data_IF_463467208935
#
_entry.id   IF_463467208935
#
_cell.length_a   1.000
_cell.length_b   1.000
_cell.length_c   1.000
_cell.angle_alpha   90.00
_cell.angle_beta   90.00
_cell.angle_gamma   90.00
#
_symmetry.space_group_name_H-M   'P 1'
#
loop_
_entity.id
_entity.type
_entity.pdbx_description
1 polymer ?
#
# COMPACT_ATOMS: atom_id res chain seq x y z
N UNK A 1 -44.23 -16.26 30.81
CA UNK A 1 -44.73 -14.88 29.59
C UNK A 1 -43.35 -14.10 30.15
N UNK A 2 -42.10 -13.85 29.35
CA UNK A 2 -40.99 -12.99 29.44
C UNK A 2 -40.78 -11.90 27.63
N UNK A 3 -40.93 -10.62 27.97
CA UNK A 3 -40.05 -10.24 26.48
C UNK A 3 -39.58 -9.55 26.71
N UNK A 4 -38.56 -10.22 26.43
CA UNK A 4 -37.28 -9.73 26.32
C UNK A 4 -37.32 -8.56 25.23
N UNK A 5 -37.32 -7.28 25.04
CA UNK A 5 -36.78 -6.05 24.45
C UNK A 5 -35.31 -6.12 23.61
N UNK A 6 -35.23 -6.41 21.93
CA UNK A 6 -34.26 -6.25 21.46
C UNK A 6 -34.33 -4.89 21.86
N UNK A 7 -32.04 -4.56 21.84
CA UNK A 7 -31.83 -3.22 21.55
C UNK A 7 -31.44 -2.71 20.07
N UNK A 8 -32.14 -1.75 19.72
CA UNK A 8 -31.55 -0.88 18.71
C UNK A 8 -30.40 -0.41 18.33
N UNK A 9 -29.26 -1.24 17.80
CA UNK A 9 -28.51 -0.09 17.72
C UNK A 9 -28.41 0.08 16.20
N UNK A 10 -29.32 1.47 16.26
CA UNK A 10 -29.30 2.48 15.54
C UNK A 10 -28.19 3.11 14.96
N UNK A 11 -26.96 2.60 14.54
CA UNK A 11 -25.78 3.86 13.82
C UNK A 11 -26.64 4.87 13.44
N UNK A 12 -26.24 5.70 14.02
CA UNK A 12 -25.89 6.84 13.26
C UNK A 12 -25.35 7.69 12.50
N UNK A 13 -25.17 7.65 11.65
CA UNK A 13 -23.55 7.93 11.08
C UNK A 13 -22.99 9.58 11.52
N UNK A 14 -22.59 9.79 12.27
CA UNK A 14 -22.88 11.10 12.61
C UNK A 14 -21.49 12.24 11.83
N UNK A 15 -22.40 12.87 11.67
CA UNK A 15 -22.11 14.29 10.77
C UNK A 15 -20.96 14.93 11.30
N UNK A 16 -20.69 14.47 12.48
CA UNK A 16 -19.91 15.90 13.40
C UNK A 16 -18.47 15.20 13.01
N UNK A 17 -18.15 13.80 12.53
CA UNK A 17 -16.82 13.09 12.28
C UNK A 17 -16.09 13.96 10.81
N UNK A 18 -15.20 14.56 11.00
CA UNK A 18 -14.25 15.25 9.80
C UNK A 18 -14.26 14.06 8.57
N UNK A 19 -13.28 14.66 7.58
CA UNK A 19 -12.91 13.74 6.74
C UNK A 19 -12.13 12.62 6.80
N UNK A 20 -13.15 10.85 6.31
CA UNK A 20 -12.10 10.24 6.99
C UNK A 20 -10.24 9.55 6.46
N UNK A 21 -10.34 10.75 5.21
CA UNK A 21 -8.94 10.40 4.87
C UNK A 21 -7.90 11.39 5.51
N UNK A 22 -8.74 12.41 6.01
CA UNK A 22 -7.17 12.46 6.94
C UNK A 22 -7.48 12.37 8.43
N UNK A 23 -8.34 11.47 8.93
CA UNK A 23 -7.96 10.87 10.25
C UNK A 23 -6.44 9.81 9.88
N UNK A 24 -5.98 9.59 11.24
CA UNK A 24 -5.68 9.35 11.57
C UNK A 24 -6.12 7.32 11.12
N UNK A 25 -5.01 6.86 10.30
CA UNK A 25 -4.86 5.70 10.58
C UNK A 25 -3.50 4.45 10.82
N UNK A 26 -3.97 3.50 11.79
CA UNK A 26 -2.85 3.20 12.58
C UNK A 26 -2.62 1.21 11.60
N UNK A 27 -3.00 1.47 10.88
CA UNK A 27 -2.13 0.01 10.18
C UNK A 27 -1.02 -0.26 9.66
N UNK A 28 -0.46 0.83 10.14
CA UNK A 28 1.46 0.87 10.05
C UNK A 28 1.96 0.50 11.11
N UNK A 29 2.80 -0.42 11.14
CA UNK A 29 3.94 -0.66 12.25
C UNK A 29 4.17 0.67 13.04
N UNK A 30 3.94 0.30 14.26
CA UNK A 30 4.34 1.00 15.50
C UNK A 30 3.80 2.01 16.03
N UNK A 31 2.06 1.82 15.74
CA UNK A 31 1.22 2.76 15.22
C UNK A 31 0.13 2.18 16.26
N UNK A 32 0.44 0.86 16.97
CA UNK A 32 -0.41 0.06 17.66
C UNK A 32 -0.99 0.76 19.57
N UNK A 33 -2.07 0.96 19.79
CA UNK A 33 -2.10 1.79 21.01
C UNK A 33 -2.64 2.81 21.38
N UNK A 34 -2.12 3.44 20.03
CA UNK A 34 -2.47 4.98 20.25
C UNK A 34 -3.85 5.42 20.32
N UNK A 35 -3.55 6.54 20.93
CA UNK A 35 -5.20 7.15 21.25
C UNK A 35 -5.72 7.84 20.37
N UNK A 36 -6.19 7.30 19.09
CA UNK A 36 -6.85 7.68 18.11
C UNK A 36 -8.19 8.91 17.83
N UNK A 37 -8.82 9.05 19.13
CA UNK A 37 -9.34 10.37 19.49
C UNK A 37 -8.34 11.43 19.16
N UNK A 38 -7.73 11.68 20.57
CA UNK A 38 -6.89 12.66 21.02
C UNK A 38 -6.08 12.97 19.52
N UNK A 39 -5.91 12.23 19.01
CA UNK A 39 -4.66 11.99 17.62
C UNK A 39 -5.56 13.15 16.12
N UNK A 40 -6.74 12.40 16.28
CA UNK A 40 -7.58 12.94 15.33
C UNK A 40 -8.03 14.14 15.79
N UNK A 41 -8.36 14.90 16.86
CA UNK A 41 -8.79 15.62 17.47
C UNK A 41 -8.17 17.13 16.81
N UNK A 42 -6.29 16.87 16.97
CA UNK A 42 -5.36 17.51 16.80
C UNK A 42 -5.10 17.65 15.49
N UNK A 43 -5.40 16.52 14.73
CA UNK A 43 -5.16 16.87 13.36
C UNK A 43 -6.51 16.98 12.93
N UNK A 44 -7.67 17.13 13.10
CA UNK A 44 -8.34 18.16 12.97
C UNK A 44 -8.80 19.76 12.83
N UNK A 45 -8.08 19.62 14.58
CA UNK A 45 -7.85 21.98 14.39
C UNK A 45 -6.95 22.29 13.48
N UNK A 46 -6.01 21.06 13.83
CA UNK A 46 -4.79 21.68 12.57
C UNK A 46 -5.08 21.94 11.14
N UNK A 47 -6.44 21.69 10.48
CA UNK A 47 -6.95 21.63 9.39
C UNK A 47 -8.23 22.79 8.84
N UNK A 48 -8.82 22.42 10.37
CA UNK A 48 -10.25 22.84 10.14
C UNK A 48 -10.08 24.36 9.57
N UNK A 49 -10.93 24.50 8.37
CA UNK A 49 -11.34 25.84 7.83
C UNK A 49 -10.08 26.35 6.26
N UNK A 50 -8.95 25.00 6.64
CA UNK A 50 -7.86 25.09 4.97
C UNK A 50 -9.49 25.06 3.99
N UNK A 51 -8.55 25.48 2.68
CA UNK A 51 -9.21 25.15 1.38
C UNK A 51 -8.89 23.13 1.06
N UNK A 52 -7.79 22.66 1.76
CA UNK A 52 -7.73 21.24 2.00
C UNK A 52 -9.14 20.97 2.81
N UNK A 53 -9.35 21.08 3.88
CA UNK A 53 -10.00 20.42 4.68
C UNK A 53 -11.51 20.63 4.18
N UNK A 54 -11.73 21.61 3.19
CA UNK A 54 -13.04 21.68 2.62
C UNK A 54 -13.47 21.19 1.26
N UNK A 55 -12.12 21.39 0.71
CA UNK A 55 -11.85 19.74 -0.36
C UNK A 55 -12.26 18.49 -0.33
N UNK A 56 -11.74 17.86 1.13
CA UNK A 56 -12.01 16.57 1.40
C UNK A 56 -13.05 16.70 2.18
N UNK A 57 -14.06 17.43 2.69
CA UNK A 57 -14.89 17.56 3.12
C UNK A 57 -15.91 17.13 1.94
N UNK A 58 -16.20 17.76 1.30
CA UNK A 58 -16.89 17.46 -0.51
C UNK A 58 -16.43 16.10 -1.12
N UNK A 59 -15.78 15.82 -0.61
CA UNK A 59 -15.28 14.71 -1.48
C UNK A 59 -15.94 13.45 -0.54
N UNK A 60 -15.73 13.40 0.87
CA UNK A 60 -16.47 13.01 1.45
C UNK A 60 -18.11 12.80 1.84
N UNK A 61 -18.41 14.10 1.59
CA UNK A 61 -19.99 13.97 1.13
C UNK A 61 -20.20 13.19 -0.20
N UNK A 62 -19.80 13.31 -1.10
CA UNK A 62 -20.15 12.69 -2.37
C UNK A 62 -19.86 11.22 -2.13
N UNK A 63 -18.79 10.55 -1.26
CA UNK A 63 -18.70 9.48 -1.27
C UNK A 63 -19.97 8.76 -0.17
N UNK A 64 -20.38 9.48 0.93
CA UNK A 64 -21.47 9.13 1.76
C UNK A 64 -22.78 9.31 0.90
N UNK A 65 -23.20 9.99 0.08
CA UNK A 65 -24.02 10.19 -1.38
C UNK A 65 -24.27 8.44 -2.04
N UNK A 66 -23.24 7.80 -2.46
CA UNK A 66 -22.61 7.53 -3.12
C UNK A 66 -23.41 5.78 -2.54
N UNK A 67 -22.53 5.86 -1.56
CA UNK A 67 -22.52 4.94 -0.10
C UNK A 67 -24.38 4.34 0.22
N UNK A 68 -24.76 5.76 0.23
CA UNK A 68 -26.26 5.55 0.98
C UNK A 68 -27.18 5.18 -0.47
N UNK A 69 -26.81 5.23 -1.95
CA UNK A 69 -27.48 4.70 -3.59
C UNK A 69 -27.25 3.13 -3.26
N UNK A 70 -26.00 3.23 -3.18
CA UNK A 70 -25.29 1.44 -3.09
C UNK A 70 -26.30 0.44 -2.57
N UNK A 71 -26.62 1.18 -1.04
CA UNK A 71 -27.19 0.42 0.09
C UNK A 71 -28.73 0.43 0.14
N UNK A 72 -29.22 1.35 -1.06
CA UNK A 72 -30.35 1.00 -1.20
C UNK A 72 -30.67 0.12 -2.66
N UNK A 73 -29.34 -0.29 -3.76
CA UNK A 73 -29.34 -0.70 -4.38
C UNK A 73 -29.22 -1.79 -4.11
N UNK A 74 -28.34 -2.22 -2.91
CA UNK A 74 -28.16 -3.72 -2.26
C UNK A 74 -29.25 -4.22 -1.74
N UNK A 75 -30.35 -3.66 -1.44
CA UNK A 75 -31.52 -3.88 -0.20
C UNK A 75 -32.23 -4.07 -1.68
N UNK A 76 -32.44 -4.10 -2.73
CA UNK A 76 -33.44 -3.72 -3.90
C UNK A 76 -33.69 -5.54 -3.98
N UNK A 77 -31.84 -6.13 -4.54
CA UNK A 77 -32.09 -7.30 -5.17
C UNK A 77 -33.19 -8.45 -4.42
N UNK A 78 -33.56 -9.04 -5.33
CA UNK A 78 -34.22 -10.11 -4.85
C UNK A 78 -33.11 -11.62 -4.70
N UNK A 79 -33.87 -12.35 -3.42
CA UNK A 79 -33.35 -13.23 -2.81
C UNK A 79 -33.09 -14.23 -4.19
N UNK A 80 -33.95 -14.08 -5.10
CA UNK A 80 -33.36 -15.41 -5.94
C UNK A 80 -32.19 -14.70 -7.28
N UNK A 81 -32.17 -13.44 -7.02
CA UNK A 81 -31.18 -12.78 -7.98
C UNK A 81 -30.21 -12.80 -7.10
N UNK A 82 -30.15 -12.96 -5.96
CA UNK A 82 -28.95 -13.16 -4.69
C UNK A 82 -27.95 -14.45 -4.66
N UNK A 83 -28.86 -15.30 -4.83
CA UNK A 83 -29.11 -16.90 -4.76
C UNK A 83 -28.12 -17.09 -6.43
N UNK A 84 -28.69 -17.07 -7.70
CA UNK A 84 -28.30 -16.44 -8.85
C UNK A 84 -26.90 -16.55 -9.21
N UNK A 85 -26.58 -14.54 -8.38
CA UNK A 85 -25.42 -14.54 -8.70
C UNK A 85 -24.11 -15.48 -7.81
N UNK A 86 -24.49 -15.77 -6.70
CA UNK A 86 -23.86 -16.76 -5.49
C UNK A 86 -23.34 -17.79 -6.13
N UNK A 87 -24.51 -18.70 -7.18
CA UNK A 87 -23.92 -19.95 -7.78
C UNK A 87 -22.86 -19.63 -8.82
N UNK A 88 -23.40 -18.41 -9.82
CA UNK A 88 -22.27 -17.95 -10.67
C UNK A 88 -20.65 -17.62 -10.28
N UNK A 89 -20.75 -16.71 -8.76
CA UNK A 89 -19.49 -16.93 -8.37
C UNK A 89 -18.78 -18.18 -7.21
N UNK A 90 -19.52 -19.44 -7.00
CA UNK A 90 -19.67 -20.43 -7.12
C UNK A 90 -18.87 -21.28 -7.70
N UNK A 91 -19.10 -21.40 -8.99
CA UNK A 91 -18.52 -21.39 -10.26
C UNK A 91 -17.05 -21.17 -10.45
N UNK A 92 -17.16 -20.04 -10.67
CA UNK A 92 -15.89 -18.97 -10.86
C UNK A 92 -15.02 -19.19 -9.68
N UNK A 93 -15.21 -19.64 -8.15
CA UNK A 93 -14.18 -20.29 -7.22
C UNK A 93 -13.85 -21.31 -7.29
N UNK A 94 -14.85 -22.39 -8.37
CA UNK A 94 -14.16 -23.72 -8.03
C UNK A 94 -13.04 -23.42 -9.46
N UNK A 95 -12.88 -22.59 -10.33
CA UNK A 95 -12.52 -22.42 -11.07
C UNK A 95 -10.73 -21.32 -11.03
N UNK A 96 -11.10 -20.88 -10.04
CA UNK A 96 -10.17 -20.43 -9.63
C UNK A 96 -9.07 -21.43 -8.76
N UNK A 97 -9.74 -22.15 -7.74
CA UNK A 97 -8.88 -22.83 -6.75
C UNK A 97 -8.71 -24.11 -7.77
N UNK A 98 -9.07 -24.53 -9.30
CA UNK A 98 -8.36 -25.20 -9.80
C UNK A 98 -7.08 -24.99 -10.19
N UNK A 99 -6.50 -23.76 -10.34
CA UNK A 99 -5.33 -22.74 -10.73
C UNK A 99 -4.33 -22.83 -9.63
N UNK A 100 -4.93 -22.93 -8.77
CA UNK A 100 -3.95 -22.85 -7.33
C UNK A 100 -2.82 -23.63 -7.74
N UNK A 101 -1.73 -22.86 -7.44
CA UNK A 101 -0.37 -23.06 -7.32
C UNK A 101 -0.16 -22.55 -5.80
N UNK A 102 0.55 -23.20 -4.94
CA UNK A 102 1.39 -23.70 -4.03
C UNK A 102 2.47 -24.44 -3.79
N UNK A 103 3.35 -24.28 -5.12
CA UNK A 103 4.59 -24.93 -5.19
C UNK A 103 6.12 -23.98 -5.10
N UNK A 104 5.68 -22.76 -5.21
CA UNK A 104 6.55 -21.61 -5.20
C UNK A 104 6.62 -21.08 -3.33
N UNK A 105 7.80 -20.53 -3.38
CA UNK A 105 8.19 -19.49 -2.39
C UNK A 105 8.79 -18.43 -2.50
N UNK A 106 7.86 -17.61 -2.27
CA UNK A 106 7.94 -15.94 -2.34
C UNK A 106 7.58 -15.42 -1.16
N UNK A 107 8.74 -14.46 -1.30
CA UNK A 107 9.41 -13.31 -0.44
C UNK A 107 9.20 -12.13 -0.70
N UNK A 108 8.40 -11.30 0.18
CA UNK A 108 8.12 -9.82 0.22
C UNK A 108 9.49 -9.33 1.29
N UNK A 109 10.48 -8.73 0.59
CA UNK A 109 11.26 -8.09 1.86
C UNK A 109 10.71 -6.18 1.70
N UNK A 110 10.44 -5.55 2.68
CA UNK A 110 10.43 -4.41 3.21
C UNK A 110 11.26 -3.46 4.19
N UNK A 111 12.50 -2.46 3.79
CA UNK A 111 13.17 -1.91 4.73
C UNK A 111 12.39 -1.27 5.38
N UNK A 112 12.72 -1.35 7.32
CA UNK A 112 12.29 -0.96 7.87
C UNK A 112 12.53 0.83 7.77
N UNK A 113 11.25 1.79 8.02
CA UNK A 113 11.20 2.93 7.72
C UNK A 113 12.32 3.56 6.58
N UNK A 114 12.82 3.21 5.49
CA UNK A 114 13.61 2.81 5.07
C UNK A 114 14.43 4.63 5.17
N UNK A 115 13.98 5.69 4.65
CA UNK A 115 14.74 7.19 5.08
C UNK A 115 14.94 6.98 5.96
N UNK A 116 14.22 7.44 6.81
CA UNK A 116 14.66 7.80 7.93
C UNK A 116 15.51 6.71 8.68
N UNK A 117 15.70 5.48 8.63
CA UNK A 117 16.80 4.53 8.88
C UNK A 117 18.10 5.10 7.73
N UNK A 118 18.17 5.96 7.22
CA UNK A 118 19.17 5.74 6.52
C UNK A 118 19.68 7.20 6.85
N UNK A 119 18.82 8.35 7.32
CA UNK A 119 19.02 9.50 8.20
C UNK A 119 20.11 8.64 9.62
N UNK A 120 19.51 8.29 10.09
CA UNK A 120 19.74 8.03 11.51
C UNK A 120 20.79 6.91 11.66
N UNK A 121 21.46 6.47 10.76
CA UNK A 121 22.66 5.92 10.39
C UNK A 121 23.88 6.82 9.87
N UNK A 122 23.56 7.95 9.45
CA UNK A 122 24.03 8.69 9.17
C UNK A 122 24.68 9.96 9.94
N UNK A 123 23.28 10.37 10.85
CA UNK A 123 23.36 10.88 12.09
C UNK A 123 23.02 10.49 12.77
N UNK A 124 23.70 9.66 13.95
CA UNK A 124 23.52 8.96 14.89
C UNK A 124 22.65 9.81 15.85
N UNK A 125 22.64 11.18 16.17
CA UNK A 125 22.06 12.17 17.22
C UNK A 125 20.42 12.24 16.46
N UNK A 126 19.90 11.58 16.10
CA UNK A 126 18.64 11.19 15.28
C UNK A 126 18.22 10.01 15.61
N UNK A 127 19.26 8.72 16.49
CA UNK A 127 18.34 7.79 16.42
C UNK A 127 17.46 7.46 17.97
N UNK A 128 17.54 8.36 18.94
CA UNK A 128 16.85 8.91 20.19
C UNK A 128 15.75 9.78 20.14
N UNK A 129 15.40 10.40 18.92
CA UNK A 129 14.22 11.39 19.18
C UNK A 129 13.21 10.85 18.01
N UNK A 130 12.63 11.22 18.26
CA UNK A 130 11.31 11.15 16.98
C UNK A 130 11.41 11.70 16.30
N UNK A 131 11.58 11.95 14.52
CA UNK A 131 12.37 12.83 13.49
C UNK A 131 11.15 11.53 12.12
N UNK A 132 11.12 12.75 11.32
CA UNK A 132 10.57 12.49 10.32
C UNK A 132 11.26 12.73 8.70
N UNK A 133 11.43 12.01 7.60
CA UNK A 133 11.75 12.78 6.81
C UNK A 133 11.14 13.34 5.60
N UNK A 134 11.14 14.53 4.81
CA UNK A 134 10.37 15.65 4.58
C UNK A 134 10.90 17.26 4.54
N UNK A 135 9.42 17.71 4.62
CA UNK A 135 9.26 18.82 5.41
C UNK A 135 8.09 19.46 5.47
N UNK A 136 8.44 20.35 6.48
CA UNK A 136 7.00 21.32 6.66
C UNK A 136 5.38 20.95 5.79
N UNK A 137 5.73 20.69 4.19
CA UNK A 137 4.51 20.86 3.43
C UNK A 137 4.38 19.26 3.41
N UNK A 138 5.39 18.53 3.43
CA UNK A 138 4.68 16.90 3.20
C UNK A 138 5.99 15.75 4.06
N UNK A 139 5.62 14.80 4.96
CA UNK A 139 6.63 14.29 5.35
C UNK A 139 6.37 12.61 4.48
N UNK A 140 7.37 12.39 4.33
CA UNK A 140 7.87 10.98 3.45
C UNK A 140 7.48 9.69 3.82
N UNK A 141 8.25 9.76 5.17
CA UNK A 141 8.87 8.61 6.31
C UNK A 141 8.78 9.12 7.87
N UNK A 142 8.43 8.37 8.87
CA UNK A 142 8.68 8.80 10.06
C UNK A 142 9.65 7.67 10.70
N UNK A 143 10.79 7.42 11.51
CA UNK A 143 11.20 6.57 12.66
C UNK A 143 9.71 5.91 13.54
N UNK A 144 9.70 4.95 13.90
CA UNK A 144 9.18 4.55 15.02
C UNK A 144 8.93 5.11 16.31
N UNK A 145 9.54 6.21 17.08
CA UNK A 145 10.16 7.03 17.72
C UNK A 145 8.52 8.03 17.61
N UNK A 146 8.72 8.59 16.47
CA UNK A 146 7.76 9.77 15.89
C UNK A 146 6.15 9.17 15.65
N UNK A 147 6.26 7.73 15.69
CA UNK A 147 5.28 6.78 15.40
C UNK A 147 4.00 6.85 15.97
N UNK A 148 5.05 6.61 17.50
CA UNK A 148 4.31 6.87 18.76
C UNK A 148 3.33 7.97 19.09
N UNK A 149 3.89 9.20 18.13
CA UNK A 149 2.46 10.26 18.64
C UNK A 149 1.35 10.57 17.42
N UNK A 150 1.90 9.15 16.57
CA UNK A 150 0.77 9.10 15.37
C UNK A 150 1.36 9.90 13.95
N UNK A 151 2.84 10.18 14.03
CA UNK A 151 3.52 11.36 12.92
C UNK A 151 3.49 10.15 12.25
N UNK A 152 3.69 9.99 10.69
CA UNK A 152 3.44 9.45 9.41
C UNK A 152 3.47 9.91 8.02
N UNK A 153 4.41 9.19 7.52
CA UNK A 153 3.85 9.27 6.07
C UNK A 153 2.92 9.92 5.58
N UNK A 154 3.01 10.24 4.31
CA UNK A 154 1.78 11.83 3.89
C UNK A 154 1.00 12.24 4.63
N UNK A 155 1.60 12.93 5.91
CA UNK A 155 1.21 14.04 6.74
C UNK A 155 2.10 14.74 6.34
N UNK A 156 1.49 16.07 6.28
CA UNK A 156 2.31 17.41 6.90
C UNK A 156 3.24 17.69 7.96
N UNK A 157 3.94 18.04 7.21
CA UNK A 157 5.45 18.10 8.38
C UNK A 157 4.80 19.20 9.70
N UNK A 158 3.62 20.13 9.42
CA UNK A 158 3.37 21.32 10.19
C UNK A 158 2.37 20.72 11.42
N UNK A 159 1.56 19.66 10.48
CA UNK A 159 0.71 19.06 11.55
C UNK A 159 1.53 17.76 12.20
N UNK A 160 2.42 17.12 11.67
CA UNK A 160 3.45 16.44 12.35
C UNK A 160 3.98 17.41 13.71
N UNK A 161 4.40 18.50 13.49
CA UNK A 161 4.94 18.50 15.01
C UNK A 161 4.05 19.91 15.81
N UNK A 162 2.86 19.43 15.43
CA UNK A 162 1.56 19.26 16.85
C UNK A 162 1.54 18.34 17.31
N UNK A 163 1.33 17.17 16.29
CA UNK A 163 1.10 15.87 17.64
C UNK A 163 2.78 15.51 18.23
N UNK A 164 3.58 15.59 18.24
CA UNK A 164 5.24 15.79 18.30
C UNK A 164 5.76 17.16 18.19
N UNK A 165 5.92 18.44 19.41
CA UNK A 165 6.48 19.86 19.18
C UNK A 165 7.91 19.43 19.01
N UNK A 166 8.84 18.20 19.48
CA UNK A 166 10.02 17.77 19.33
C UNK A 166 10.42 17.24 17.90
N UNK A 167 9.95 16.73 17.57
CA UNK A 167 9.89 15.87 16.01
C UNK A 167 10.69 17.04 15.34
N UNK A 168 12.19 15.70 14.63
CA UNK A 168 12.77 16.70 13.85
C UNK A 168 12.34 16.35 12.33
N UNK A 169 12.54 17.05 11.40
CA UNK A 169 12.04 16.78 10.04
C UNK A 169 13.36 17.30 9.44
N UNK A 170 14.05 16.30 8.88
CA UNK A 170 15.33 15.86 7.86
C UNK A 170 14.74 15.96 6.12
N UNK A 171 15.58 16.90 5.54
CA UNK A 171 15.16 17.14 4.18
C UNK A 171 15.41 16.02 3.68
N UNK A 172 14.61 14.82 2.60
CA UNK A 172 15.34 13.98 1.09
C UNK A 172 16.39 14.26 1.18
N UNK A 173 17.38 12.76 1.25
CA UNK A 173 18.49 13.00 -0.11
C UNK A 173 18.19 11.16 -0.72
N UNK A 174 17.59 11.63 -2.09
CA UNK A 174 17.31 10.45 -3.18
C UNK A 174 18.74 9.96 -3.68
N UNK A 175 19.42 10.91 -3.57
CA UNK A 175 21.01 10.09 -3.73
C UNK A 175 21.59 8.84 -2.90
N UNK A 176 21.34 8.71 -1.63
CA UNK A 176 21.38 8.18 -0.69
C UNK A 176 20.75 7.24 -0.72
N UNK A 177 19.21 7.30 -0.96
CA UNK A 177 18.22 6.63 -0.66
C UNK A 177 18.28 5.30 -2.14
N UNK A 178 18.94 5.50 -2.71
CA UNK A 178 18.92 5.31 -4.39
C UNK A 178 20.15 4.06 -4.61
N UNK A 179 21.44 4.46 -3.72
CA UNK A 179 22.87 4.09 -3.64
C UNK A 179 22.52 2.91 -2.57
N UNK A 180 21.56 3.38 -1.45
CA UNK A 180 21.57 1.85 -0.75
C UNK A 180 20.46 0.87 -1.24
N UNK A 181 19.34 1.78 -1.95
CA UNK A 181 18.70 0.58 -2.67
C UNK A 181 19.36 -0.31 -3.44
N UNK A 182 20.50 -0.16 -4.51
CA UNK A 182 21.58 -0.76 -5.18
C UNK A 182 22.32 -1.91 -4.32
N UNK A 183 22.73 -1.39 -3.09
CA UNK A 183 23.17 -2.08 -1.98
C UNK A 183 22.32 -3.76 -1.36
N UNK A 184 21.03 -3.46 -1.49
CA UNK A 184 19.96 -4.20 -1.53
C UNK A 184 19.69 -5.10 -2.59
N UNK A 185 19.16 -4.05 -3.15
CA UNK A 185 19.27 -5.50 -4.75
C UNK A 185 20.42 -6.18 -5.24
N UNK A 186 21.91 -5.93 -5.09
CA UNK A 186 22.26 -6.89 -4.99
C UNK A 186 22.77 -7.93 -3.68
N UNK A 187 22.12 -8.10 -2.97
CA UNK A 187 22.30 -8.90 -1.84
C UNK A 187 20.64 -10.22 -2.48
N UNK A 188 19.63 -9.15 -2.84
CA UNK A 188 18.16 -9.85 -3.75
C UNK A 188 18.97 -10.72 -4.87
N UNK A 189 19.56 -9.99 -5.85
CA UNK A 189 19.78 -10.97 -6.66
C UNK A 189 20.73 -12.33 -6.44
N UNK A 190 21.76 -12.27 -5.46
CA UNK A 190 22.07 -14.04 -5.18
C UNK A 190 21.16 -14.84 -4.78
N UNK A 191 19.77 -14.53 -4.09
CA UNK A 191 18.82 -15.45 -3.95
C UNK A 191 17.79 -15.72 -5.39
N UNK A 192 17.38 -14.68 -5.74
CA UNK A 192 16.39 -14.34 -7.02
C UNK A 192 17.13 -13.46 -8.00
N UNK A 193 17.95 -14.15 -9.34
CA UNK A 193 18.31 -12.89 -10.06
C UNK A 193 16.86 -12.54 -11.07
N UNK A 194 15.94 -13.00 -11.01
CA UNK A 194 14.52 -12.76 -11.36
C UNK A 194 13.82 -11.55 -10.37
N UNK A 195 14.32 -11.21 -8.93
CA UNK A 195 13.54 -10.38 -8.29
C UNK A 195 13.00 -9.41 -9.21
N UNK A 196 11.59 -8.80 -8.62
CA UNK A 196 11.24 -7.67 -9.29
C UNK A 196 10.97 -6.92 -7.94
N UNK A 197 11.13 -5.81 -8.08
CA UNK A 197 11.53 -4.50 -7.64
C UNK A 197 10.48 -3.27 -7.41
N UNK A 198 9.78 -3.16 -6.28
CA UNK A 198 8.09 -2.30 -6.54
C UNK A 198 8.92 -0.75 -5.88
N UNK A 199 9.88 -0.72 -5.20
CA UNK A 199 9.81 0.80 -4.86
C UNK A 199 11.76 0.56 -4.53
N UNK A 200 12.10 1.35 -4.15
CA UNK A 200 13.42 1.90 -3.63
C UNK A 200 13.78 1.11 -2.20
N UNK A 201 12.25 0.77 -1.68
CA UNK A 201 12.91 -0.22 -0.39
C UNK A 201 12.25 -1.63 -0.54
N UNK A 202 11.09 -1.85 -1.24
CA UNK A 202 10.94 -2.87 -1.09
C UNK A 202 10.74 -4.10 -2.74
N UNK A 203 10.91 -5.53 -2.77
CA UNK A 203 10.71 -6.46 -3.43
C UNK A 203 10.28 -6.91 -3.12
N UNK A 204 9.77 -8.40 -4.29
CA UNK A 204 9.44 -9.61 -4.19
C UNK A 204 10.69 -10.57 -5.11
N UNK A 205 10.46 -11.47 -4.09
CA UNK A 205 11.85 -12.53 -4.64
C UNK A 205 11.03 -13.85 -4.84
N UNK A 206 11.28 -14.80 -5.95
CA UNK A 206 10.95 -16.08 -6.14
C UNK A 206 12.18 -17.18 -5.57
N UNK A 207 12.61 -17.43 -4.31
CA UNK A 207 13.17 -18.21 -3.67
C UNK A 207 13.43 -19.95 -3.71
N UNK A 208 12.24 -20.31 -4.49
CA UNK A 208 11.75 -21.74 -4.97
C UNK A 208 13.24 -22.60 -5.93
N UNK A 209 13.78 -22.22 -6.43
CA UNK A 209 15.41 -22.74 -6.84
C UNK A 209 16.35 -22.76 -5.98
N UNK A 210 16.20 -21.44 -5.40
CA UNK A 210 17.51 -21.28 -4.69
C UNK A 210 17.37 -22.49 -3.43
N UNK A 211 16.01 -22.63 -2.68
CA UNK A 211 15.95 -23.51 -1.61
C UNK A 211 16.70 -24.83 -2.24
N UNK A 212 16.16 -25.46 -3.11
CA UNK A 212 16.28 -26.68 -3.64
C UNK A 212 17.64 -26.84 -4.49
N UNK A 213 18.43 -25.65 -4.67
CA UNK A 213 20.02 -25.83 -4.80
C UNK A 213 20.80 -25.94 -3.93
N UNK A 214 20.16 -25.11 -2.68
CA UNK A 214 20.82 -24.95 -1.54
C UNK A 214 20.53 -25.53 -0.07
N UNK A 215 19.62 -26.41 -0.20
CA UNK A 215 18.74 -27.36 0.92
C UNK A 215 19.72 -27.65 1.91
N UNK A 216 21.19 -28.69 1.01
CA UNK A 216 22.34 -29.01 1.87
C UNK A 216 22.99 -27.82 3.10
N UNK A 217 22.87 -26.56 2.60
CA UNK A 217 23.52 -25.54 2.80
C UNK A 217 23.14 -24.89 4.35
N UNK A 218 21.55 -25.44 4.52
CA UNK A 218 20.55 -25.28 5.85
C UNK A 218 20.21 -26.11 6.91
N UNK A 219 19.80 -27.50 6.09
CA UNK A 219 19.50 -28.65 7.03
C UNK A 219 20.14 -29.65 6.68
N UNK A 220 20.52 -30.37 7.88
CA UNK A 220 21.25 -32.14 7.33
C UNK A 220 19.99 -32.97 6.69
N UNK A 221 20.65 -33.57 6.01
CA UNK A 221 19.96 -34.43 5.60
C UNK A 221 18.97 -35.74 6.43
N UNK A 222 19.17 -35.47 7.41
CA UNK A 222 18.47 -36.72 8.43
C UNK A 222 16.90 -35.89 8.74
N UNK A 223 17.09 -34.39 8.46
CA UNK A 223 15.95 -34.37 9.13
C UNK A 223 14.26 -34.03 8.70
N UNK A 224 14.04 -34.99 7.46
CA UNK A 224 13.21 -34.99 6.79
C UNK A 224 12.72 -33.74 6.44
N UNK A 225 11.32 -33.94 5.63
CA UNK A 225 10.85 -32.30 5.00
C UNK A 225 10.49 -31.28 5.91
N UNK A 226 11.06 -30.67 5.87
CA UNK A 226 11.29 -29.25 6.84
C UNK A 226 11.35 -28.16 5.81
N UNK A 227 10.94 -27.64 4.87
CA UNK A 227 10.59 -26.70 4.15
C UNK A 227 10.47 -25.30 5.03
N UNK A 228 10.05 -24.97 5.70
CA UNK A 228 9.40 -23.82 6.61
C UNK A 228 10.85 -23.96 7.23
N UNK A 229 11.69 -24.60 8.22
CA UNK A 229 12.72 -24.02 8.96
C UNK A 229 13.87 -23.56 7.66
N UNK A 230 14.54 -24.40 6.71
CA UNK A 230 14.88 -24.13 5.44
C UNK A 230 14.54 -22.17 4.81
N UNK A 231 13.54 -22.55 4.42
CA UNK A 231 12.83 -21.14 4.20
C UNK A 231 12.79 -19.99 5.27
N UNK A 232 13.06 -20.22 6.09
CA UNK A 232 12.96 -19.33 7.12
C UNK A 232 14.54 -18.57 7.43
N UNK A 233 15.35 -20.19 7.59
CA UNK A 233 16.79 -19.73 7.79
C UNK A 233 17.55 -18.76 6.47
N UNK A 234 17.14 -19.46 4.84
CA UNK A 234 17.38 -18.63 3.88
C UNK A 234 17.39 -16.94 4.09
N UNK A 235 15.68 -16.66 4.74
CA UNK A 235 15.23 -15.57 4.23
C UNK A 235 16.15 -14.70 5.63
N UNK A 236 16.05 -15.43 7.07
CA UNK A 236 16.75 -15.16 7.87
C UNK A 236 18.22 -14.54 7.84
N UNK A 237 18.84 -15.09 7.28
CA UNK A 237 20.46 -14.63 6.23
C UNK A 237 19.90 -13.85 5.06
N UNK A 238 19.80 -13.60 4.13
CA UNK A 238 19.50 -12.64 3.57
C UNK A 238 18.92 -11.43 4.49
N UNK A 239 18.15 -11.22 5.42
CA UNK A 239 18.20 -9.86 6.06
C UNK A 239 18.90 -9.88 7.13
N UNK A 240 20.11 -10.40 7.32
CA UNK A 240 20.81 -10.19 7.98
C UNK A 240 22.71 -9.95 7.29
N UNK A 241 22.60 -10.27 5.52
CA UNK A 241 23.49 -9.49 5.28
C UNK A 241 22.91 -8.43 4.45
N UNK A 242 21.52 -8.14 4.41
CA UNK A 242 21.12 -6.53 4.47
C UNK A 242 21.81 -6.03 5.78
N UNK A 243 21.80 -6.05 6.48
CA UNK A 243 21.70 -5.17 7.83
C UNK A 243 23.88 -5.27 7.81
N UNK A 244 24.21 -6.38 7.62
CA UNK A 244 25.74 -6.29 7.84
C UNK A 244 26.10 -5.87 6.09
N UNK A 245 25.19 -5.58 5.64
CA UNK A 245 26.31 -4.61 4.23
C UNK A 245 25.53 -2.73 4.57
N UNK A 246 24.38 -2.54 5.08
CA UNK A 246 23.91 -1.66 4.97
C UNK A 246 23.81 -0.75 6.27
N UNK A 247 23.84 -1.34 7.53
CA UNK A 247 23.47 -1.02 8.70
C UNK A 247 21.88 -0.90 8.93
N UNK A 248 20.95 -1.27 8.46
CA UNK A 248 19.17 -1.04 8.34
C UNK A 248 18.89 -2.19 8.43
N UNK A 249 17.58 -2.35 9.02
CA UNK A 249 16.90 -3.19 9.10
C UNK A 249 16.09 -3.69 8.35
N UNK A 250 15.79 -5.08 7.79
CA UNK A 250 14.27 -5.24 7.05
C UNK A 250 13.40 -6.12 7.35
N UNK A 251 11.86 -6.07 7.03
CA UNK A 251 11.18 -7.19 7.42
C UNK A 251 10.58 -8.13 6.20
N UNK A 252 10.21 -8.99 6.38
CA UNK A 252 10.46 -10.40 5.22
C UNK A 252 8.78 -10.85 5.21
N UNK A 253 7.90 -11.31 4.35
CA UNK A 253 6.91 -11.81 4.61
C UNK A 253 7.55 -13.60 3.29
N UNK A 254 6.94 -14.53 3.76
CA UNK A 254 7.14 -15.75 3.10
C UNK A 254 5.92 -16.40 3.16
N UNK A 255 5.38 -16.76 1.39
CA UNK A 255 4.41 -17.33 1.57
C UNK A 255 4.36 -18.02 0.00
N UNK A 256 3.23 -18.86 -0.47
CA UNK A 256 2.78 -19.25 -1.49
C UNK A 256 3.04 -18.39 -2.94
N UNK A 257 2.27 -17.23 -2.52
CA UNK A 257 2.23 -15.62 -3.54
C UNK A 257 2.56 -14.45 -2.73
N UNK A 258 2.60 -13.74 -4.17
CA UNK A 258 3.02 -12.49 -3.61
C UNK A 258 2.05 -11.50 -3.31
N UNK A 259 0.66 -11.62 -3.31
CA UNK A 259 -0.59 -10.59 -2.25
C UNK A 259 -0.05 -11.53 -0.64
N UNK A 260 0.12 -13.03 -0.36
CA UNK A 260 0.15 -13.31 1.05
C UNK A 260 1.37 -12.78 1.63
N UNK A 261 2.64 -12.84 0.77
CA UNK A 261 4.32 -12.66 1.08
C UNK A 261 3.82 -11.08 1.48
N UNK A 262 3.72 -10.13 0.67
CA UNK A 262 3.21 -9.04 1.52
C UNK A 262 2.64 -8.53 3.01
N UNK A 263 1.30 -8.98 2.52
CA UNK A 263 0.70 -9.00 4.13
C UNK A 263 1.94 -9.61 5.17
N UNK A 264 1.98 -10.80 5.15
CA UNK A 264 3.16 -11.54 5.77
C UNK A 264 4.28 -10.60 6.46
N UNK A 265 4.53 -9.61 5.99
CA UNK A 265 5.70 -8.92 5.60
C UNK A 265 5.61 -7.84 6.72
N UNK A 266 4.35 -6.95 6.53
CA UNK A 266 4.17 -6.19 7.30
C UNK A 266 3.61 -6.66 9.43
N UNK A 267 3.34 -8.24 9.45
CA UNK A 267 3.50 -8.52 10.39
C UNK A 267 4.17 -8.81 11.86
N UNK A 268 5.41 -8.80 11.39
CA UNK A 268 6.10 -8.90 12.36
C UNK A 268 7.40 -7.78 12.63
N UNK A 269 6.72 -6.67 11.91
CA UNK A 269 7.61 -5.07 11.52
C UNK A 269 7.88 -4.67 12.90
N UNK A 270 8.53 -4.17 13.30
CA UNK A 270 10.38 -4.07 12.37
C UNK A 270 10.63 -5.17 12.55
N UNK A 271 12.05 -5.15 12.06
CA UNK A 271 13.11 -6.21 11.78
C UNK A 271 12.89 -7.77 12.20
N UNK A 272 11.40 -8.09 11.54
CA UNK A 272 11.15 -9.76 12.09
C UNK A 272 10.57 -10.17 10.47
N UNK A 273 10.23 -11.13 10.16
CA UNK A 273 10.07 -11.89 9.46
C UNK A 273 8.87 -13.00 9.72
N UNK A 274 7.72 -13.01 8.50
CA UNK A 274 6.29 -14.14 9.16
C UNK A 274 6.48 -14.78 8.07
N UNK A 275 6.33 -16.16 8.33
CA UNK A 275 5.88 -17.45 7.14
C UNK A 275 4.84 -17.73 7.08
N UNK A 276 3.97 -18.09 6.43
CA UNK A 276 2.83 -18.72 6.10
C UNK A 276 2.84 -19.93 5.30
N UNK A 277 2.48 -20.92 5.57
CA UNK A 277 2.60 -22.35 5.26
C UNK A 277 1.76 -22.48 3.77
N UNK A 278 2.36 -23.15 2.76
CA UNK A 278 1.62 -23.28 1.74
C UNK A 278 0.89 -24.25 1.54
N UNK A 279 -0.43 -24.29 2.73
CA UNK A 279 -1.33 -24.99 3.01
C UNK A 279 -2.52 -24.45 2.48
N UNK A 280 -3.80 -24.94 1.81
CA UNK A 280 -4.65 -24.38 1.29
C UNK A 280 -5.57 -23.75 2.35
N UNK A 281 -5.69 -24.71 3.46
CA UNK A 281 -6.64 -24.24 5.08
C UNK A 281 -6.06 -23.59 6.01
N UNK A 282 -4.90 -24.00 5.84
CA UNK A 282 -3.99 -22.17 6.86
C UNK A 282 -4.07 -21.18 6.06
N UNK A 283 -4.32 -21.20 4.48
CA UNK A 283 -4.08 -19.66 3.83
C UNK A 283 -5.28 -19.53 4.25
N UNK A 284 -6.40 -20.41 4.04
CA UNK A 284 -7.75 -19.78 4.18
C UNK A 284 -8.45 -19.30 5.70
N UNK A 285 -7.58 -19.94 6.44
CA UNK A 285 -8.31 -19.54 8.11
C UNK A 285 -7.20 -18.28 8.13
N UNK A 286 -5.69 -17.73 7.60
CA UNK A 286 -5.27 -16.41 7.98
C UNK A 286 -6.23 -15.72 7.38
N UNK A 287 -6.57 -15.55 6.17
CA UNK A 287 -7.17 -14.87 5.22
C UNK A 287 -8.13 -14.71 5.67
N UNK A 288 -9.07 -15.35 6.48
CA UNK A 288 -10.54 -15.20 6.51
C UNK A 288 -10.58 -13.98 7.42
N UNK A 289 -9.60 -14.14 8.91
CA UNK A 289 -9.69 -13.03 9.77
C UNK A 289 -9.00 -12.03 9.67
N UNK A 290 -8.26 -11.26 8.29
CA UNK A 290 -8.02 -10.77 7.70
C UNK A 290 -8.39 -9.54 8.17
N UNK A 291 -8.02 -8.25 8.58
CA UNK A 291 -8.50 -6.77 8.10
C UNK A 291 -8.66 -6.20 7.09
N UNK A 292 -10.16 -6.50 5.84
CA UNK A 292 -10.03 -5.94 4.39
C UNK A 292 -9.56 -4.75 4.55
N UNK A 293 -8.70 -3.92 5.38
CA UNK A 293 -7.60 -2.62 4.76
C UNK A 293 -5.96 -3.13 4.95
N UNK A 294 -6.08 -4.19 5.20
CA UNK A 294 -4.27 -4.83 5.17
C UNK A 294 -3.90 -5.34 3.74
N UNK A 295 -5.05 -5.51 2.98
CA UNK A 295 -4.50 -6.50 1.46
C UNK A 295 -4.11 -5.06 0.67
N UNK A 296 -2.79 -5.63 0.44
CA UNK A 296 -2.83 -4.59 -0.87
C UNK A 296 -4.18 -4.10 -2.04
N UNK A 297 -4.30 -2.93 -2.51
CA UNK A 297 -5.25 -2.33 -3.67
C UNK A 297 -6.81 -2.31 -2.65
N UNK A 298 -6.71 -2.45 -1.80
CA UNK A 298 -7.65 -1.95 -0.48
C UNK A 298 -7.54 -0.88 -0.27
N UNK A 299 -7.75 0.24 -0.75
CA UNK A 299 -7.94 1.66 -0.23
C UNK A 299 -9.08 2.31 0.31
N UNK A 300 -8.79 3.35 1.32
CA UNK A 300 -9.71 4.12 1.65
C UNK A 300 -11.28 4.20 1.80
N UNK A 301 -11.32 4.47 0.32
CA UNK A 301 -12.78 4.68 -0.32
C UNK A 301 -13.01 3.00 -0.66
N UNK A 302 -12.84 1.69 -1.22
CA UNK A 302 -12.64 1.32 -1.36
C UNK A 302 -13.34 0.55 0.06
N UNK A 303 -12.51 0.38 1.11
CA UNK A 303 -13.11 0.21 2.58
C UNK A 303 -14.31 0.58 2.91
N UNK A 304 -14.76 1.91 2.70
CA UNK A 304 -15.99 2.57 3.19
C UNK A 304 -16.97 1.45 2.33
N UNK A 305 -16.59 1.61 1.00
CA UNK A 305 -18.05 0.66 0.09
C UNK A 305 -18.43 -0.63 0.86
N UNK A 306 -16.94 -1.18 1.16
CA UNK A 306 -17.04 -2.81 1.72
C UNK A 306 -17.71 -2.52 3.04
N UNK A 307 -17.26 -1.39 4.14
CA UNK A 307 -17.64 -1.33 5.59
C UNK A 307 -19.37 -1.15 5.33
N UNK A 308 -19.39 -0.38 4.10
CA UNK A 308 -21.58 -0.09 3.95
C UNK A 308 -21.64 -0.90 3.56
N UNK A 309 -21.01 -2.41 3.63
CA UNK A 309 -21.99 -3.80 3.18
C UNK A 309 -22.04 -4.94 4.43
N UNK A 310 -21.08 -3.94 5.36
CA UNK A 310 -20.71 -4.89 6.68
C UNK A 310 -19.80 -5.40 6.62
N UNK A 311 -19.05 -5.19 5.72
CA UNK A 311 -17.51 -6.44 5.18
C UNK A 311 -16.04 -5.65 5.95
N UNK A 312 -15.88 -6.06 6.74
CA UNK A 312 -14.52 -5.38 7.36
C UNK A 312 -13.60 -6.40 7.45
N UNK A 313 -13.76 -8.18 7.05
CA UNK A 313 -12.81 -9.07 7.48
C UNK A 313 -12.74 -9.43 5.93
N UNK A 314 -11.93 -9.66 5.42
CA UNK A 314 -11.90 -10.98 3.73
C UNK A 314 -12.97 -11.83 4.05
N UNK A 315 -13.11 -12.63 5.25
CA UNK A 315 -14.13 -13.75 5.34
C UNK A 315 -15.16 -13.02 4.99
N UNK A 316 -15.88 -12.00 5.44
CA UNK A 316 -16.80 -11.38 5.00
C UNK A 316 -17.36 -11.13 3.39
N UNK A 317 -16.00 -11.40 2.43
CA UNK A 317 -16.23 -11.11 1.04
C UNK A 317 -16.96 -12.20 0.64
N UNK A 318 -16.20 -14.01 1.04
CA UNK A 318 -16.83 -14.89 0.41
C UNK A 318 -17.98 -14.98 1.11
N UNK A 319 -18.81 -14.48 1.87
CA UNK A 319 -20.05 -14.33 2.63
C UNK A 319 -21.08 -13.91 1.82
N UNK A 320 -20.64 -12.35 1.43
CA UNK A 320 -21.30 -11.67 0.73
C UNK A 320 -21.04 -11.50 -0.69
N UNK A 321 -20.36 -12.61 -1.49
CA UNK A 321 -19.69 -12.61 -2.81
C UNK A 321 -21.02 -12.66 -3.57
N UNK A 322 -22.38 -13.08 -3.91
CA UNK A 322 -23.46 -13.13 -4.62
C UNK A 322 -23.90 -11.60 -4.68
N UNK A 323 -23.89 -10.28 -3.80
CA UNK A 323 -24.39 -9.09 -3.84
C UNK A 323 -23.13 -8.35 -4.48
N UNK A 324 -21.85 -8.58 -3.96
CA UNK A 324 -20.49 -8.09 -4.77
C UNK A 324 -20.76 -8.33 -6.32
N UNK A 325 -21.22 -9.48 -6.57
CA UNK A 325 -21.02 -9.49 -7.92
C UNK A 325 -22.70 -8.47 -8.51
N UNK A 326 -23.36 -8.34 -8.02
CA UNK A 326 -24.39 -7.81 -8.53
C UNK A 326 -24.16 -6.04 -8.61
N UNK A 327 -22.98 -5.72 -7.46
CA UNK A 327 -22.88 -3.99 -7.15
C UNK A 327 -21.89 -4.12 -7.98
N UNK A 328 -20.23 -4.72 -8.03
CA UNK A 328 -19.62 -4.09 -8.00
C UNK A 328 -18.87 -5.05 -9.76
N UNK A 329 -18.20 -3.97 -10.57
CA UNK A 329 -17.94 -4.34 -11.84
C UNK A 329 -17.45 -5.87 -11.51
N UNK A 330 -16.92 -6.61 -12.86
CA UNK A 330 -15.98 -7.47 -13.07
C UNK A 330 -14.99 -7.71 -12.54
N UNK A 331 -14.31 -6.81 -13.06
CA UNK A 331 -12.72 -6.72 -12.39
C UNK A 331 -12.64 -6.60 -10.99
N UNK A 332 -13.62 -6.12 -10.45
CA UNK A 332 -13.61 -5.60 -8.90
C UNK A 332 -13.89 -7.34 -8.00
N UNK A 333 -14.97 -7.30 -8.46
CA UNK A 333 -15.86 -9.06 -7.82
C UNK A 333 -14.92 -9.88 -8.04
N UNK A 334 -14.22 -10.38 -9.03
CA UNK A 334 -12.97 -11.22 -9.26
C UNK A 334 -11.69 -11.12 -8.22
N UNK A 335 -11.52 -9.70 -8.40
CA UNK A 335 -10.55 -9.56 -7.18
C UNK A 335 -10.84 -9.50 -6.11
N UNK A 336 -12.22 -9.63 -5.71
CA UNK A 336 -12.48 -9.77 -3.85
C UNK A 336 -12.40 -11.49 -3.80
N UNK A 337 -13.04 -12.23 -4.94
CA UNK A 337 -12.67 -13.45 -4.76
C UNK A 337 -11.35 -13.89 -4.53
N UNK A 338 -10.09 -13.20 -5.30
CA UNK A 338 -9.28 -13.47 -5.42
C UNK A 338 -8.58 -13.11 -3.85
N UNK A 339 -8.66 -11.91 -3.16
CA UNK A 339 -8.40 -11.94 -1.97
C UNK A 339 -9.20 -13.12 -1.17
N UNK A 340 -10.32 -13.20 -1.46
CA UNK A 340 -11.02 -14.22 -0.04
C UNK A 340 -10.36 -15.62 -0.07
N UNK A 341 -9.77 -16.11 -1.07
CA UNK A 341 -9.23 -17.27 -1.44
C UNK A 341 -8.00 -17.39 -0.84
N UNK A 342 -7.30 -16.11 -1.36
CA UNK A 342 -5.66 -15.56 -0.29
C UNK A 342 -4.89 -16.38 -1.99
N UNK A 343 -5.78 -16.20 -2.96
CA UNK A 343 -4.75 -16.05 -3.98
C UNK A 343 -4.22 -14.91 -4.86
N UNK A 344 -2.83 -14.89 -5.75
CA UNK A 344 -2.18 -14.18 -5.76
C UNK A 344 -1.68 -14.65 -7.13
N UNK A 345 -0.20 -13.71 -7.42
CA UNK A 345 1.28 -14.40 -8.48
C UNK A 345 1.50 -14.85 -7.76
N UNK A 346 1.98 -16.44 -8.20
CA UNK A 346 3.06 -17.31 -7.63
C UNK A 346 4.23 -17.24 -8.52
N UNK A 347 4.27 -16.49 -9.70
CA UNK A 347 5.35 -16.45 -10.58
C UNK A 347 5.28 -14.56 -10.63
N UNK A 348 6.90 -14.20 -10.97
CA UNK A 348 7.15 -13.02 -11.04
C UNK A 348 7.84 -12.51 -12.62
N UNK A 349 7.21 -11.10 -13.08
CA UNK A 349 7.33 -10.78 -13.94
C UNK A 349 9.03 -10.00 -13.85
N UNK A 350 9.43 -9.93 -14.61
CA UNK A 350 10.97 -9.63 -15.03
C UNK A 350 10.16 -8.07 -15.42
N UNK A 351 10.19 -6.73 -14.58
CA UNK A 351 10.10 -5.97 -15.56
C UNK A 351 11.25 -4.80 -15.92
N UNK A 352 10.84 -4.19 -16.96
CA UNK A 352 12.06 -3.85 -17.52
C UNK A 352 11.37 -2.13 -18.08
N UNK A 353 12.58 -1.36 -18.19
CA UNK A 353 12.14 0.50 -18.45
C UNK A 353 11.43 -0.16 -19.54
N UNK A 354 10.79 -0.81 -20.57
CA UNK A 354 10.10 -0.88 -21.62
C UNK A 354 8.33 -1.18 -21.30
N UNK A 355 8.70 -1.90 -19.86
CA UNK A 355 7.10 -1.86 -19.53
C UNK A 355 6.59 -0.32 -19.08
N UNK A 356 7.43 0.69 -18.73
CA UNK A 356 6.76 1.75 -18.26
C UNK A 356 5.58 2.67 -19.38
N UNK A 357 4.94 2.66 -18.83
CA UNK A 357 3.46 3.07 -19.87
C UNK A 357 3.21 4.78 -19.46
N UNK A 358 3.99 5.45 -18.34
CA UNK A 358 3.93 6.82 -18.63
C UNK A 358 5.42 7.10 -17.51
N UNK A 359 5.75 8.33 -18.39
CA UNK A 359 6.55 9.36 -17.20
C UNK A 359 6.53 10.89 -17.29
N UNK A 360 6.03 11.54 -15.95
CA UNK A 360 5.78 12.92 -16.00
C UNK A 360 6.86 13.33 -14.89
N UNK A 361 6.66 14.80 -14.89
CA UNK A 361 7.22 15.29 -13.85
C UNK A 361 6.03 16.54 -13.18
N UNK A 362 6.22 16.62 -11.92
CA UNK A 362 5.09 17.87 -11.20
C UNK A 362 5.45 18.51 -9.84
N UNK A 363 5.21 19.83 -10.17
CA UNK A 363 5.68 20.65 -8.88
C UNK A 363 4.42 21.16 -8.33
N UNK A 364 4.33 21.25 -6.95
CA UNK A 364 3.62 22.32 -6.37
C UNK A 364 4.51 23.43 -6.18
N UNK A 365 3.36 24.83 -6.26
CA UNK A 365 4.25 26.71 -5.67
C UNK A 365 3.56 26.81 -4.84
N UNK A 366 3.41 27.75 -5.06
CA UNK A 366 2.64 29.13 -4.38
C UNK A 366 1.36 29.45 -5.22
N UNK A 367 -0.15 29.57 -5.14
CA UNK A 367 -0.79 29.80 -6.20
C UNK A 367 -0.52 31.08 -6.43
N UNK A 368 -0.93 31.00 -7.68
CA UNK A 368 -0.86 32.54 -9.05
C UNK A 368 -1.53 32.22 -9.79
N UNK A 369 -2.80 33.51 -10.68
CA UNK A 369 -2.74 34.06 -11.44
C UNK A 369 -2.49 34.34 -12.73
N UNK A 370 -0.91 34.60 -12.47
CA UNK A 370 0.01 35.16 -13.35
C UNK A 370 0.34 34.56 -14.77
N UNK A 371 -0.33 34.57 -16.22
CA UNK A 371 0.30 33.78 -17.17
C UNK A 371 1.64 33.24 -17.19
N UNK A 372 2.82 34.61 -17.04
CA UNK A 372 3.79 34.60 -17.51
C UNK A 372 4.58 33.27 -16.99
N UNK A 373 4.22 33.29 -15.20
CA UNK A 373 4.81 32.52 -14.45
C UNK A 373 3.88 31.05 -15.13
N UNK A 374 3.15 31.01 -15.18
CA UNK A 374 2.13 29.80 -15.54
C UNK A 374 2.83 29.24 -17.11
N UNK A 375 3.33 29.83 -17.50
CA UNK A 375 3.84 29.64 -18.80
C UNK A 375 5.36 28.93 -18.90
N UNK A 376 6.42 29.82 -17.91
CA UNK A 376 7.73 29.38 -17.67
C UNK A 376 7.89 28.22 -16.87
N UNK A 377 6.88 27.95 -15.28
CA UNK A 377 6.80 26.62 -15.16
C UNK A 377 6.09 25.54 -15.87
N UNK A 378 5.71 25.50 -16.83
CA UNK A 378 5.20 24.89 -17.58
C UNK A 378 6.39 24.48 -18.58
N UNK A 379 7.09 25.59 -19.51
CA UNK A 379 8.56 25.15 -20.36
C UNK A 379 9.44 24.44 -19.53
N UNK A 380 9.71 24.80 -18.06
CA UNK A 380 10.92 24.43 -16.92
C UNK A 380 10.41 23.17 -17.25
N UNK A 381 8.97 22.30 -16.36
CA UNK A 381 8.45 21.48 -16.62
C UNK A 381 8.70 20.32 -17.91
N UNK A 382 8.63 20.68 -18.95
CA UNK A 382 8.68 20.33 -20.25
C UNK A 382 10.09 19.95 -20.38
N UNK A 383 10.97 20.88 -20.51
CA UNK A 383 12.62 20.70 -19.84
C UNK A 383 13.00 19.53 -19.43
N UNK A 384 12.81 19.21 -18.39
CA UNK A 384 12.81 18.45 -17.15
C UNK A 384 12.40 16.82 -17.65
N UNK A 385 11.09 16.86 -17.90
CA UNK A 385 10.63 15.70 -18.57
C UNK A 385 11.28 15.18 -19.33
N UNK A 386 11.77 16.32 -20.22
CA UNK A 386 12.84 15.63 -21.94
C UNK A 386 13.92 15.06 -21.46
N UNK A 387 14.71 15.78 -20.67
CA UNK A 387 15.79 15.25 -19.97
C UNK A 387 15.62 13.85 -19.41
N UNK A 388 14.87 13.73 -18.82
CA UNK A 388 14.59 12.22 -17.93
C UNK A 388 13.77 11.58 -18.97
N UNK A 389 13.42 11.51 -19.84
CA UNK A 389 12.98 10.86 -21.18
C UNK A 389 14.28 10.47 -21.73
N UNK A 390 14.93 11.41 -22.18
CA UNK A 390 16.21 11.36 -22.91
C UNK A 390 17.35 10.36 -22.31
N UNK A 391 17.67 10.13 -20.43
CA UNK A 391 18.42 9.81 -19.83
C UNK A 391 17.76 8.04 -20.03
N UNK A 392 16.45 7.74 -19.89
CA UNK A 392 15.78 6.74 -20.07
C UNK A 392 15.79 6.31 -21.18
N UNK A 393 16.04 6.82 -22.36
CA UNK A 393 15.58 6.29 -24.02
C UNK A 393 14.39 5.99 -23.94
N UNK A 394 13.34 6.95 -23.75
CA UNK A 394 11.70 6.48 -23.58
C UNK A 394 11.25 7.91 -24.53
N UNK A 395 10.34 7.85 -25.67
CA UNK A 395 9.54 8.67 -26.48
C UNK A 395 8.03 8.39 -26.28
N UNK A 396 7.33 9.08 -26.31
CA UNK A 396 5.75 8.90 -25.89
C UNK A 396 4.77 9.72 -27.14
N UNK A 397 4.07 8.74 -27.43
CA UNK A 397 2.70 9.57 -27.63
C UNK A 397 1.91 10.69 -27.32
N UNK A 398 1.29 10.38 -26.01
CA UNK A 398 0.05 11.27 -25.69
C UNK A 398 1.03 12.15 -24.25
N UNK A 399 0.78 13.21 -24.52
CA UNK A 399 0.90 14.50 -23.59
C UNK A 399 -0.28 14.90 -22.67
N UNK A 400 0.26 14.53 -21.67
CA UNK A 400 -0.69 15.12 -20.51
C UNK A 400 -0.64 16.42 -19.91
N UNK A 401 -1.42 17.58 -19.89
CA UNK A 401 -0.83 18.72 -18.93
C UNK A 401 -2.25 18.37 -17.74
N UNK A 402 -1.53 18.43 -16.47
CA UNK A 402 -2.12 18.56 -14.93
C UNK A 402 -1.74 19.68 -14.38
N UNK A 403 -2.85 20.37 -13.94
CA UNK A 403 -2.92 21.17 -13.05
C UNK A 403 -3.83 21.70 -11.98
N UNK A 404 -3.55 22.11 -10.61
CA UNK A 404 -4.36 21.78 -9.35
C UNK A 404 -4.59 23.25 -9.47
N UNK A 405 -5.63 23.43 -8.76
CA UNK A 405 -6.31 24.90 -8.26
C UNK A 405 -6.03 24.93 -6.85
N UNK A 406 -6.07 26.09 -5.92
CA UNK A 406 -5.76 26.59 -4.94
C UNK A 406 -6.87 26.22 -4.43
N UNK A 407 -7.59 25.36 -4.83
CA UNK A 407 -9.27 24.95 -3.90
C UNK A 407 -8.88 22.80 -4.30
N UNK A 408 -7.53 22.72 -4.51
CA UNK A 408 -7.14 21.33 -4.72
C UNK A 408 -7.81 20.61 -5.52
N UNK A 409 -8.45 21.37 -6.53
CA UNK A 409 -9.00 20.76 -7.95
C UNK A 409 -8.34 20.53 -9.25
N UNK A 410 -8.40 19.13 -9.08
CA UNK A 410 -7.24 18.48 -10.34
C UNK A 410 -7.92 18.73 -11.32
N UNK A 411 -7.69 18.86 -12.41
CA UNK A 411 -8.16 18.94 -14.34
C UNK A 411 -6.54 18.60 -14.36
N UNK A 412 -6.96 17.35 -15.86
CA UNK A 412 -6.30 16.91 -16.92
C UNK A 412 -6.15 17.02 -18.00
N UNK A 413 -5.89 17.91 -19.24
CA UNK A 413 -6.18 17.70 -20.65
C UNK A 413 -4.92 16.83 -21.65
N UNK A 414 -5.06 15.77 -22.22
CA UNK A 414 -4.33 15.21 -22.84
C UNK A 414 -4.85 15.24 -24.40
N UNK A 415 -3.35 15.08 -25.06
CA UNK A 415 -3.12 15.27 -26.48
C UNK A 415 -2.32 14.12 -26.84
N UNK A 416 -3.14 13.45 -28.09
CA UNK A 416 -2.42 12.32 -28.60
C UNK A 416 -1.86 13.17 -29.85
N UNK A 417 -0.65 12.97 -29.93
CA UNK A 417 0.29 13.58 -31.03
C UNK A 417 0.38 11.98 -32.47
N UNK A 418 0.85 12.60 -33.79
CA UNK A 418 0.73 12.04 -34.98
C UNK A 418 2.34 11.03 -34.67
N UNK A 419 3.01 11.49 -34.40
CA UNK A 419 4.23 10.99 -34.06
C UNK A 419 4.79 11.01 -32.65
N UNK A 420 5.53 9.66 -32.35
CA UNK A 420 6.39 10.19 -31.05
C UNK A 420 7.19 11.56 -30.86
N UNK A 421 7.37 11.87 -29.18
CA UNK A 421 8.03 12.66 -29.21
C UNK A 421 8.75 12.68 -27.62
N UNK A 422 10.12 13.16 -27.48
CA UNK A 422 10.71 13.33 -26.35
C UNK A 422 10.36 14.44 -25.49
N UNK A 423 9.89 15.78 -26.35
CA UNK A 423 9.88 17.20 -25.91
C UNK A 423 11.44 17.85 -25.43
N UNK A 424 11.60 19.21 -25.99
CA UNK A 424 10.39 19.80 -26.38
C UNK A 424 10.10 19.95 -27.73
#
# INVERSE_FOLDING_TARGET
>A
MAVTKKSELKGTMDASSGPKNLSLNTHKAGMEGLDTEKINEIIKRASEGSRFYQHKQKHQQHLNEKLEVMKKEAASFTKEQTEKATKQMDQLIQELEAERDLSHTIVHVDMDMFYAAVEMRDDPSLRDKPMAVGSTGMLSTSNYAARKFGVRAAMPGFIGKKLCPELTIVPPNFSKYRAVSQEVREVFSHYDPGFSPMSLDEAYLDITDYLQKNSSLYVDEDDGDNHEQLAQAVVNEMRHKIEVKTQLTASAGIAANTRLAKVCSDLNKPNGQYYLPPDRDRILEFISSLPIRKVSGIGNVMEQHLQALDITQCGHLMEKRGLLKLLFSETNYENFLTIALGLGHSTLSAWTERDRKSISTETTFKGTSDRQTLFKLSVDLCQELAEDMQEKDIVGKVLTLKFKTIDFQIRTRAQTLSEATLLP
#
